data_IF_253652198829
#
_entry.id   IF_253652198829
#
_cell.length_a   1.000
_cell.length_b   1.000
_cell.length_c   1.000
_cell.angle_alpha   90.00
_cell.angle_beta   90.00
_cell.angle_gamma   90.00
#
_symmetry.space_group_name_H-M   'P 1'
#
loop_
_entity.id
_entity.type
_entity.pdbx_description
1 polymer ?
#
# COMPACT_ATOMS: atom_id res chain seq x y z
N UNK A 1 29.84 -22.78 -14.74
CA UNK A 1 28.67 -22.03 -13.73
C UNK A 1 28.34 -21.20 -14.64
N UNK A 2 26.81 -21.44 -14.97
CA UNK A 2 25.47 -20.89 -16.02
C UNK A 2 25.50 -19.28 -16.07
N UNK A 3 26.04 -18.56 -16.41
CA UNK A 3 25.11 -16.69 -16.32
C UNK A 3 23.73 -16.52 -15.69
N UNK A 4 23.24 -17.55 -16.01
CA UNK A 4 21.88 -18.17 -15.33
C UNK A 4 21.58 -17.57 -13.80
N UNK A 5 23.26 -17.87 -12.88
CA UNK A 5 22.78 -17.60 -11.66
C UNK A 5 23.56 -15.85 -11.03
N UNK A 6 24.20 -15.79 -11.93
CA UNK A 6 24.82 -13.80 -11.60
C UNK A 6 23.44 -13.35 -11.52
N UNK A 7 22.46 -13.04 -12.42
CA UNK A 7 21.03 -12.46 -11.88
C UNK A 7 20.28 -13.00 -10.70
N UNK A 8 20.65 -14.10 -9.72
CA UNK A 8 20.26 -14.27 -8.59
C UNK A 8 21.20 -14.03 -7.40
N UNK A 9 22.14 -13.21 -7.62
CA UNK A 9 22.60 -11.81 -6.48
C UNK A 9 21.90 -11.16 -5.42
N UNK A 10 20.74 -10.60 -6.17
CA UNK A 10 20.59 -9.61 -5.79
C UNK A 10 19.61 -8.93 -7.06
N UNK A 11 17.75 -8.59 -6.29
CA UNK A 11 17.12 -8.44 -7.35
C UNK A 11 16.27 -6.86 -6.59
N UNK A 12 16.33 -5.96 -7.27
CA UNK A 12 15.88 -4.50 -6.46
C UNK A 12 15.04 -4.06 -7.58
N UNK A 13 14.37 -4.81 -8.50
CA UNK A 13 13.38 -3.99 -9.62
C UNK A 13 12.51 -3.15 -8.85
N UNK A 14 11.54 -2.73 -9.13
CA UNK A 14 10.49 -1.92 -9.05
C UNK A 14 9.46 -2.03 -10.15
N UNK A 15 8.24 -2.59 -9.97
CA UNK A 15 7.20 -1.98 -11.06
C UNK A 15 6.12 -1.21 -10.21
N UNK A 16 6.21 0.03 -10.64
CA UNK A 16 5.02 0.60 -10.31
C UNK A 16 3.91 0.34 -10.77
N UNK A 17 2.46 0.50 -9.93
CA UNK A 17 1.08 0.16 -10.40
C UNK A 17 1.13 1.18 -11.47
N UNK A 18 0.25 0.67 -12.52
CA UNK A 18 -0.23 0.92 -13.96
C UNK A 18 -1.28 2.56 -13.32
N UNK A 19 -1.20 2.89 -14.28
CA UNK A 19 -1.68 4.76 -13.76
C UNK A 19 -3.32 4.84 -13.74
N UNK A 20 -4.07 3.46 -14.24
CA UNK A 20 -5.25 3.50 -13.67
C UNK A 20 -5.82 2.66 -12.55
N UNK A 21 -4.67 2.15 -12.02
CA UNK A 21 -4.80 1.97 -10.25
C UNK A 21 -4.21 2.60 -9.37
N UNK A 22 -3.35 3.61 -9.23
CA UNK A 22 -3.04 5.18 -8.98
C UNK A 22 -4.28 6.06 -8.78
N UNK A 23 -4.90 5.97 -9.93
CA UNK A 23 -5.79 6.98 -10.31
C UNK A 23 -7.66 6.71 -9.19
N UNK A 24 -7.40 5.50 -9.47
CA UNK A 24 -8.66 4.97 -8.82
C UNK A 24 -8.02 3.80 -7.13
N UNK A 25 -6.87 4.33 -6.28
CA UNK A 25 -6.45 3.70 -5.30
C UNK A 25 -7.58 3.92 -4.31
N UNK A 26 -8.36 2.93 -3.42
CA UNK A 26 -9.36 2.89 -2.33
C UNK A 26 -8.71 3.00 -1.20
N UNK A 27 -7.27 2.95 -1.30
CA UNK A 27 -6.64 3.93 0.34
C UNK A 27 -5.59 4.86 -0.38
N UNK A 28 -5.31 5.69 0.12
CA UNK A 28 -4.01 6.90 -0.46
C UNK A 28 -3.27 7.03 0.59
N UNK A 29 -2.53 7.68 0.68
CA UNK A 29 -0.91 8.00 1.94
C UNK A 29 -1.77 8.90 2.60
N UNK A 30 -2.83 9.42 2.33
CA UNK A 30 -3.59 10.32 3.49
C UNK A 30 -3.99 9.23 4.60
N UNK A 31 -4.47 8.12 4.59
CA UNK A 31 -5.00 7.23 5.09
C UNK A 31 -4.05 6.92 6.48
N UNK A 32 -2.68 6.89 5.77
CA UNK A 32 -1.68 6.00 6.71
C UNK A 32 -0.91 7.35 7.92
N UNK A 33 -1.01 8.13 6.85
CA UNK A 33 -0.62 9.85 7.54
C UNK A 33 -1.89 9.71 9.01
N UNK A 34 -3.41 9.57 8.72
CA UNK A 34 -4.04 9.98 9.57
C UNK A 34 -4.20 8.93 10.60
N UNK A 35 -3.78 7.40 10.18
CA UNK A 35 -4.18 6.27 11.30
C UNK A 35 -2.51 7.09 12.06
N UNK A 36 -1.55 7.18 11.54
CA UNK A 36 -0.29 7.33 12.30
C UNK A 36 -0.38 8.33 13.17
N UNK A 37 -1.16 9.84 12.90
CA UNK A 37 -1.95 10.94 13.61
C UNK A 37 -2.51 9.94 15.10
N UNK A 38 -3.34 9.30 15.21
CA UNK A 38 -4.12 8.81 15.78
C UNK A 38 -5.10 7.80 15.48
N UNK A 39 -4.52 6.57 15.58
CA UNK A 39 -4.76 5.35 15.82
C UNK A 39 -6.09 4.75 15.84
N UNK A 40 -6.43 5.30 16.58
CA UNK A 40 -7.43 5.09 17.51
C UNK A 40 -8.79 5.79 17.00
N UNK A 41 -9.17 7.04 16.63
CA UNK A 41 -9.38 8.12 16.18
C UNK A 41 -9.97 7.37 14.71
N UNK A 42 -8.55 6.94 14.17
CA UNK A 42 -9.07 6.57 12.69
C UNK A 42 -10.18 5.39 12.35
N UNK A 43 -9.62 4.73 13.48
CA UNK A 43 -10.28 3.25 13.43
C UNK A 43 -11.96 3.45 13.89
N UNK A 44 -11.98 4.32 14.56
CA UNK A 44 -13.42 4.87 15.17
C UNK A 44 -13.89 5.62 14.02
N UNK A 45 -13.50 6.15 13.20
CA UNK A 45 -14.32 7.12 12.16
C UNK A 45 -14.53 5.68 11.05
N UNK A 46 -13.27 4.71 10.74
CA UNK A 46 -13.77 3.65 9.53
C UNK A 46 -14.81 2.77 10.01
N UNK A 47 -14.73 2.73 11.41
CA UNK A 47 -16.04 1.21 11.78
C UNK A 47 -17.33 1.77 11.67
N UNK A 48 -17.70 3.54 11.91
CA UNK A 48 -18.69 4.23 11.98
C UNK A 48 -19.22 4.55 10.55
N UNK A 49 -18.61 4.55 9.74
CA UNK A 49 -18.77 5.16 7.83
C UNK A 49 -19.25 3.63 7.43
N UNK A 50 -18.40 2.99 7.28
CA UNK A 50 -18.11 1.32 6.58
C UNK A 50 -18.53 0.15 7.44
N UNK A 51 -19.47 -0.13 8.40
CA UNK A 51 -19.97 -1.07 8.88
C UNK A 51 -21.46 -0.49 9.27
N UNK A 52 -22.47 -1.85 8.32
CA UNK A 52 -23.50 -1.42 9.33
C UNK A 52 -23.63 -2.85 9.97
N UNK A 53 -23.89 -2.85 11.05
CA UNK A 53 -24.05 -3.86 11.98
C UNK A 53 -25.54 -4.51 12.01
#
# INVERSE_FOLDING_TARGET
MSEKIENLLGEDRTFDPPSSIVENANATQEWFDLANEDRLAYWQKQALERITW
#
